data_IF_909132263170
#
_entry.id   IF_909132263170
#
_cell.length_a   1.000
_cell.length_b   1.000
_cell.length_c   1.000
_cell.angle_alpha   90.00
_cell.angle_beta   90.00
_cell.angle_gamma   90.00
#
_symmetry.space_group_name_H-M   'P 1'
#
loop_
_entity.id
_entity.type
_entity.pdbx_description
1 polymer ?
#
# COMPACT_ATOMS: atom_id res chain seq x y z
N UNK A 1 -52.59 8.19 59.23
CA UNK A 1 -53.80 7.63 59.04
C UNK A 1 -53.94 6.58 57.62
N UNK A 2 -53.54 5.01 58.02
CA UNK A 2 -54.06 4.50 57.41
C UNK A 2 -52.79 3.35 57.30
N UNK A 3 -53.02 2.24 57.84
CA UNK A 3 -51.39 1.47 57.82
C UNK A 3 -51.63 0.41 56.45
N UNK A 4 -50.43 -0.26 56.05
CA UNK A 4 -50.45 -1.46 55.08
C UNK A 4 -49.78 -2.45 55.68
N UNK A 5 -50.96 -3.75 55.73
CA UNK A 5 -50.81 -5.12 55.73
C UNK A 5 -49.69 -5.46 55.03
N UNK A 6 -48.77 -6.28 55.58
CA UNK A 6 -48.02 -7.20 54.65
C UNK A 6 -48.52 -8.91 55.08
N UNK A 7 -48.30 -9.38 54.25
CA UNK A 7 -48.51 -11.14 54.91
C UNK A 7 -47.04 -11.95 54.54
N UNK A 8 -46.71 -12.62 55.34
CA UNK A 8 -45.56 -13.37 55.85
C UNK A 8 -45.84 -14.77 54.67
N UNK A 9 -44.67 -14.76 54.07
CA UNK A 9 -45.08 -16.27 52.95
C UNK A 9 -43.89 -17.09 54.49
N UNK A 10 -44.64 -18.25 54.32
CA UNK A 10 -43.94 -19.16 55.09
C UNK A 10 -43.29 -20.93 54.02
N UNK A 11 -42.11 -20.34 54.24
CA UNK A 11 -41.06 -21.55 53.29
C UNK A 11 -41.84 -22.86 54.19
N UNK A 12 -41.95 -24.02 53.69
CA UNK A 12 -42.22 -25.37 53.76
C UNK A 12 -41.18 -26.20 53.34
N UNK A 13 -40.17 -26.73 53.70
CA UNK A 13 -39.09 -27.64 53.58
C UNK A 13 -40.10 -28.94 53.23
N UNK A 14 -39.59 -29.42 52.08
CA UNK A 14 -39.49 -30.73 51.84
C UNK A 14 -38.55 -31.71 51.13
N UNK A 15 -38.88 -32.32 52.12
CA UNK A 15 -37.29 -33.34 52.33
C UNK A 15 -37.87 -35.13 51.36
N UNK A 16 -37.26 -34.92 50.14
CA UNK A 16 -37.05 -35.76 49.25
C UNK A 16 -36.25 -36.89 49.62
N UNK A 17 -36.16 -38.23 49.00
CA UNK A 17 -35.88 -39.03 50.01
C UNK A 17 -34.47 -39.81 48.32
N UNK A 18 -32.93 -39.88 48.88
CA UNK A 18 -32.37 -40.47 48.15
C UNK A 18 -32.26 -41.64 47.50
N UNK A 19 -32.48 -41.36 46.25
CA UNK A 19 -32.51 -42.53 45.63
C UNK A 19 -31.01 -42.64 44.56
N UNK A 20 -30.42 -43.96 45.13
CA UNK A 20 -29.23 -44.06 44.66
C UNK A 20 -29.57 -44.71 42.92
N UNK A 21 -28.95 -44.07 42.18
CA UNK A 21 -28.86 -44.35 40.65
C UNK A 21 -27.69 -45.33 40.26
N UNK A 22 -27.47 -46.95 40.57
CA UNK A 22 -26.24 -47.20 39.99
C UNK A 22 -25.88 -46.87 38.45
N UNK A 23 -24.77 -45.77 38.28
CA UNK A 23 -24.28 -45.24 37.31
C UNK A 23 -23.50 -46.28 36.23
N UNK A 24 -24.26 -47.03 35.23
CA UNK A 24 -23.10 -47.72 34.57
C UNK A 24 -22.10 -47.04 33.57
N UNK A 25 -21.04 -47.48 33.43
CA UNK A 25 -19.73 -46.31 33.01
C UNK A 25 -20.20 -46.25 31.17
N UNK A 26 -20.45 -45.14 31.15
CA UNK A 26 -20.29 -45.17 29.75
C UNK A 26 -18.99 -45.40 28.93
N UNK A 27 -18.47 -46.12 28.19
CA UNK A 27 -17.49 -45.87 27.31
C UNK A 27 -17.50 -44.68 26.74
N UNK A 28 -16.68 -43.79 27.20
CA UNK A 28 -16.03 -42.67 26.24
C UNK A 28 -15.71 -42.60 25.32
N UNK A 29 -16.29 -42.92 24.20
CA UNK A 29 -15.33 -43.11 22.91
C UNK A 29 -14.18 -41.56 22.64
N UNK A 30 -12.83 -42.24 22.37
CA UNK A 30 -12.19 -41.63 22.15
C UNK A 30 -12.49 -40.82 21.06
N UNK A 31 -12.47 -39.23 21.55
CA UNK A 31 -12.06 -38.26 20.48
C UNK A 31 -11.31 -38.71 19.58
N UNK A 32 -11.95 -38.39 18.31
CA UNK A 32 -11.35 -38.72 16.88
C UNK A 32 -10.73 -37.30 17.01
N UNK A 33 -9.04 -37.45 16.94
CA UNK A 33 -8.57 -36.56 16.52
C UNK A 33 -8.06 -36.43 15.01
N UNK A 34 -9.04 -35.16 14.68
CA UNK A 34 -8.76 -35.14 13.21
C UNK A 34 -7.49 -34.82 13.38
N UNK A 35 -6.42 -35.22 12.38
CA UNK A 35 -5.51 -34.25 11.71
C UNK A 35 -5.66 -33.03 11.51
N UNK A 36 -4.85 -31.74 11.89
CA UNK A 36 -5.20 -30.55 11.69
C UNK A 36 -4.44 -30.45 10.28
N UNK A 37 -5.50 -29.93 9.17
CA UNK A 37 -5.26 -30.12 7.56
C UNK A 37 -4.68 -28.18 8.24
N UNK A 38 -3.13 -28.62 7.50
CA UNK A 38 -1.83 -27.55 7.55
C UNK A 38 -2.47 -27.27 5.82
N UNK A 39 -3.39 -26.46 6.13
CA UNK A 39 -3.68 -25.58 4.38
C UNK A 39 -2.88 -24.75 4.79
N UNK A 40 -1.60 -24.86 4.02
CA UNK A 40 -0.28 -24.16 4.03
C UNK A 40 -1.19 -23.31 2.47
N UNK A 41 -2.05 -21.66 3.61
CA UNK A 41 -1.97 -20.97 2.69
C UNK A 41 -1.52 -20.19 2.15
N UNK A 42 -0.94 -19.80 0.84
CA UNK A 42 -0.11 -19.24 -0.08
C UNK A 42 1.27 -18.35 1.13
N UNK A 43 2.18 -18.90 0.46
CA UNK A 43 3.44 -18.82 1.06
C UNK A 43 3.96 -17.11 0.52
N UNK A 44 4.26 -16.62 1.46
CA UNK A 44 4.51 -15.35 0.85
C UNK A 44 5.27 -14.99 -0.79
N UNK A 45 5.98 -16.49 -0.94
CA UNK A 45 7.10 -16.31 -2.32
C UNK A 45 5.84 -16.24 -3.16
N UNK A 46 4.03 -17.38 -3.18
CA UNK A 46 3.38 -17.04 -3.94
C UNK A 46 2.96 -15.74 -4.15
N UNK A 47 2.40 -14.57 -3.53
CA UNK A 47 2.06 -13.46 -3.90
C UNK A 47 2.55 -12.77 -4.36
N UNK A 48 4.07 -12.80 -4.63
CA UNK A 48 4.82 -11.64 -5.45
C UNK A 48 4.87 -11.98 -6.90
N UNK A 49 4.34 -13.45 -7.17
CA UNK A 49 4.67 -14.02 -8.59
C UNK A 49 3.29 -14.14 -9.51
N UNK A 50 2.45 -13.88 -9.55
CA UNK A 50 1.13 -13.58 -9.72
C UNK A 50 0.59 -12.09 -9.82
N UNK A 51 -0.44 -11.53 -10.63
CA UNK A 51 -1.38 -10.53 -10.68
C UNK A 51 -2.16 -10.64 -9.32
N UNK A 52 -2.87 -11.58 -8.17
CA UNK A 52 -3.15 -11.81 -6.88
C UNK A 52 -2.60 -11.48 -6.15
N UNK A 53 -2.97 -10.67 -5.60
CA UNK A 53 -2.67 -10.72 -3.80
C UNK A 53 -3.69 -11.41 -2.70
N UNK A 54 -2.59 -12.59 -2.12
CA UNK A 54 -3.83 -12.97 -1.49
C UNK A 54 -3.84 -11.97 0.04
N UNK A 55 -2.85 -11.21 0.51
CA UNK A 55 -2.96 -10.17 1.61
C UNK A 55 -2.67 -8.52 1.40
N UNK A 56 -2.96 -8.13 2.27
CA UNK A 56 -3.18 -6.63 2.26
C UNK A 56 -2.65 -6.21 3.90
N UNK A 57 -1.74 -5.29 3.94
CA UNK A 57 -1.37 -4.18 5.00
C UNK A 57 -1.78 -3.08 5.45
N UNK A 58 -2.68 -2.50 4.50
CA UNK A 58 -3.39 -0.91 4.38
C UNK A 58 -4.42 -0.83 5.22
N UNK A 59 -4.45 -0.07 6.37
CA UNK A 59 -5.27 0.27 7.23
C UNK A 59 -5.32 -0.25 8.49
N UNK A 60 -4.20 -0.69 9.00
CA UNK A 60 -3.72 -1.55 9.87
C UNK A 60 -3.98 -3.10 10.21
N UNK A 61 -4.40 -3.61 9.14
CA UNK A 61 -4.86 -5.10 9.22
C UNK A 61 -3.41 -6.23 8.85
N UNK A 62 -2.21 -5.33 9.11
CA UNK A 62 -1.22 -6.54 9.32
C UNK A 62 -0.97 -7.56 8.66
N UNK A 63 -1.12 -7.11 7.06
CA UNK A 63 -1.23 -8.60 5.91
C UNK A 63 -1.85 -9.40 6.22
N UNK A 64 -2.78 -9.11 6.82
CA UNK A 64 -4.28 -9.84 6.86
C UNK A 64 -5.19 -10.67 5.56
N UNK A 65 -5.34 -11.52 5.27
CA UNK A 65 -6.16 -12.03 4.22
C UNK A 65 -7.25 -11.23 3.74
N UNK A 66 -6.74 -10.89 2.30
CA UNK A 66 -8.01 -10.55 1.90
C UNK A 66 -9.37 -10.53 1.95
N UNK A 67 -9.47 -12.10 2.06
CA UNK A 67 -11.17 -12.43 1.98
C UNK A 67 -11.80 -12.77 3.73
N UNK A 68 -10.71 -12.13 4.48
CA UNK A 68 -11.46 -11.58 6.05
C UNK A 68 -11.10 -10.30 6.39
N UNK A 69 -10.64 -9.70 5.11
CA UNK A 69 -10.72 -8.08 5.36
C UNK A 69 -11.95 -7.62 5.24
N UNK A 70 -12.68 -6.80 6.11
CA UNK A 70 -14.11 -6.08 6.26
C UNK A 70 -14.26 -4.83 5.57
N UNK A 71 -13.39 -4.99 4.47
CA UNK A 71 -13.24 -3.39 3.67
C UNK A 71 -13.00 -4.06 2.28
N UNK A 72 -13.01 -2.94 1.34
CA UNK A 72 -13.07 -3.03 0.16
C UNK A 72 -11.36 -2.40 -0.71
N UNK A 73 -10.91 -3.43 -0.72
CA UNK A 73 -9.55 -3.49 -1.09
C UNK A 73 -8.78 -3.91 -2.37
N UNK A 74 -7.94 -2.74 -3.25
CA UNK A 74 -7.87 -3.63 -4.62
C UNK A 74 -6.33 -3.59 -4.21
N UNK A 75 -5.32 -4.50 -4.29
CA UNK A 75 -3.82 -4.67 -4.74
C UNK A 75 -3.50 -5.00 -5.90
N UNK A 76 -2.27 -4.29 -6.15
CA UNK A 76 -1.94 -4.45 -7.21
C UNK A 76 -0.28 -4.72 -6.98
N UNK A 77 0.18 -6.39 -7.66
CA UNK A 77 1.19 -6.79 -7.44
C UNK A 77 2.38 -6.02 -8.26
N UNK A 78 3.89 -6.60 -7.19
CA UNK A 78 5.15 -6.22 -8.33
C UNK A 78 5.08 -6.90 -9.83
N UNK A 79 4.30 -8.31 -10.04
CA UNK A 79 4.19 -8.51 -11.23
C UNK A 79 3.79 -7.83 -12.25
N UNK A 80 2.48 -7.12 -12.04
CA UNK A 80 1.45 -6.54 -12.52
C UNK A 80 2.10 -4.77 -12.92
N UNK A 81 3.16 -4.08 -11.82
CA UNK A 81 3.40 -3.56 -12.47
C UNK A 81 4.45 -3.75 -12.94
N UNK A 82 5.37 -4.50 -12.95
CA UNK A 82 6.42 -4.67 -14.13
C UNK A 82 5.73 -5.51 -15.42
N UNK A 83 5.01 -6.40 -15.82
CA UNK A 83 4.27 -6.82 -17.00
C UNK A 83 3.69 -5.21 -17.63
N UNK A 84 3.15 -4.31 -17.25
CA UNK A 84 2.86 -3.12 -17.55
C UNK A 84 3.86 -2.57 -17.60
N UNK A 85 4.73 -2.32 -17.72
CA UNK A 85 6.28 -1.26 -17.12
C UNK A 85 5.58 -0.48 -16.94
N UNK A 86 4.92 -0.35 -15.81
CA UNK A 86 4.44 0.76 -15.47
C UNK A 86 5.15 1.99 -14.43
N UNK A 87 5.24 3.15 -14.81
CA UNK A 87 5.99 4.07 -14.41
C UNK A 87 5.47 5.18 -13.49
N UNK A 88 4.22 5.21 -13.67
CA UNK A 88 3.40 6.25 -12.97
C UNK A 88 2.12 5.31 -12.31
N UNK A 89 1.69 5.88 -11.14
CA UNK A 89 0.80 5.17 -10.51
C UNK A 89 -0.88 4.97 -11.27
N UNK A 90 -0.46 6.01 -12.30
CA UNK A 90 -2.07 5.87 -13.43
C UNK A 90 -1.71 4.66 -14.08
N UNK A 91 -0.90 4.08 -14.19
CA UNK A 91 -0.65 3.14 -15.19
C UNK A 91 -1.30 1.79 -14.65
N UNK A 92 -1.35 1.62 -13.05
CA UNK A 92 -1.72 0.58 -12.12
C UNK A 92 -3.10 0.73 -11.77
N UNK A 93 -3.57 2.14 -11.35
CA UNK A 93 -4.53 2.00 -11.21
C UNK A 93 -5.87 2.37 -11.64
N UNK A 94 -5.78 2.62 -13.60
CA UNK A 94 -6.78 3.23 -14.47
C UNK A 94 -6.80 1.41 -14.58
N UNK A 95 -7.01 0.05 -14.16
CA UNK A 95 -7.32 -1.30 -13.75
C UNK A 95 -8.68 -1.34 -12.63
N UNK A 96 -8.66 -0.16 -12.15
CA UNK A 96 -9.84 -0.39 -11.24
C UNK A 96 -11.06 0.57 -11.83
N UNK A 97 -12.07 0.60 -11.85
CA UNK A 97 -13.26 0.94 -12.73
C UNK A 97 -13.50 2.19 -11.15
N UNK A 98 -13.16 2.16 -10.29
CA UNK A 98 -13.88 3.09 -9.25
C UNK A 98 -12.60 4.05 -9.06
N UNK A 99 -11.86 4.19 -10.17
CA UNK A 99 -10.64 5.56 -9.43
C UNK A 99 -11.00 5.48 -11.63
N UNK A 100 -10.34 7.12 -10.97
CA UNK A 100 -10.01 8.32 -12.13
C UNK A 100 -9.15 9.25 -11.72
N UNK A 101 -8.36 9.81 -12.79
CA UNK A 101 -7.61 11.06 -12.45
C UNK A 101 -8.26 12.01 -12.13
N UNK A 102 -7.84 12.79 -11.14
CA UNK A 102 -8.25 14.40 -10.60
C UNK A 102 -7.76 15.38 -11.74
N UNK A 103 -6.42 15.32 -12.81
CA UNK A 103 -6.44 15.42 -13.46
C UNK A 103 -5.05 15.74 -14.17
N UNK A 104 -4.67 16.03 -15.44
CA UNK A 104 -3.46 15.54 -16.52
C UNK A 104 -2.35 15.50 -15.77
N UNK A 105 -1.54 13.76 -15.35
CA UNK A 105 -0.81 13.72 -14.62
C UNK A 105 0.72 14.01 -15.66
N UNK A 106 0.61 15.04 -16.79
CA UNK A 106 2.03 14.75 -17.29
C UNK A 106 2.56 15.98 -16.81
N UNK A 107 4.09 15.65 -16.56
CA UNK A 107 4.95 16.58 -16.34
C UNK A 107 4.71 17.31 -14.66
N UNK A 108 3.56 16.62 -13.47
CA UNK A 108 3.47 17.22 -12.39
C UNK A 108 2.35 15.83 -11.88
N UNK A 109 2.29 16.13 -10.79
CA UNK A 109 2.36 15.20 -10.08
C UNK A 109 1.02 14.60 -9.82
N UNK A 110 0.39 13.13 -9.69
CA UNK A 110 -0.53 12.57 -10.13
C UNK A 110 -1.81 13.00 -8.69
N UNK A 111 -3.32 13.15 -8.91
CA UNK A 111 -4.07 13.52 -8.31
C UNK A 111 -5.11 11.99 -8.54
N UNK A 112 -5.74 11.77 -7.39
CA UNK A 112 -7.04 10.41 -7.98
C UNK A 112 -8.53 10.74 -7.44
N UNK A 113 -9.35 10.85 -7.73
CA UNK A 113 -10.56 10.11 -7.35
C UNK A 113 -10.84 9.23 -7.32
N UNK A 114 -11.18 8.92 -6.22
CA UNK A 114 -12.05 7.16 -6.15
C UNK A 114 -13.28 7.34 -5.22
N UNK A 115 -14.33 6.45 -6.12
CA UNK A 115 -15.42 6.71 -6.09
C UNK A 115 -16.57 8.07 -6.07
N UNK A 116 -15.93 8.79 -7.02
CA UNK A 116 -16.37 10.32 -6.94
C UNK A 116 -15.85 11.34 -5.97
N UNK A 117 -14.72 10.68 -4.97
CA UNK A 117 -14.35 11.60 -3.94
C UNK A 117 -12.84 11.66 -4.59
N UNK A 118 -12.57 13.02 -4.55
CA UNK A 118 -10.84 13.16 -4.55
C UNK A 118 -10.05 13.20 -3.61
N UNK A 119 -8.61 12.08 -3.85
CA UNK A 119 -8.11 12.04 -2.51
C UNK A 119 -7.30 13.47 -2.66
N UNK A 120 -7.11 13.49 -0.76
CA UNK A 120 -5.91 14.64 -0.14
C UNK A 120 -4.66 14.50 -0.16
N UNK A 121 -3.76 15.27 -0.76
CA UNK A 121 -2.59 14.76 -0.83
C UNK A 121 -1.66 14.87 0.86
N UNK A 122 -2.31 15.28 1.51
CA UNK A 122 -1.90 15.36 3.01
C UNK A 122 -2.54 14.37 4.01
N UNK A 123 -2.90 13.33 3.77
CA UNK A 123 -3.33 12.17 4.43
C UNK A 123 -3.52 11.04 4.02
N UNK A 124 -3.83 11.07 2.13
CA UNK A 124 -4.69 9.39 1.86
C UNK A 124 -2.80 8.85 1.11
N UNK A 125 -2.20 9.59 0.91
CA UNK A 125 -0.75 8.84 0.16
C UNK A 125 -0.33 7.76 1.23
N UNK A 126 0.63 7.02 1.02
CA UNK A 126 1.39 6.15 2.07
C UNK A 126 2.69 5.01 1.57
N UNK A 127 3.90 5.34 2.52
CA UNK A 127 4.44 4.36 2.08
C UNK A 127 4.52 3.24 3.67
N UNK A 128 4.36 2.31 3.45
CA UNK A 128 4.56 1.27 4.86
C UNK A 128 3.97 1.64 5.56
N UNK A 129 2.37 2.08 5.11
CA UNK A 129 1.49 2.57 6.19
C UNK A 129 1.89 3.84 7.11
N UNK A 130 2.93 4.68 6.51
CA UNK A 130 2.96 6.02 6.90
C UNK A 130 2.55 7.34 6.28
N UNK A 131 1.85 8.25 6.18
CA UNK A 131 1.58 9.22 6.04
C UNK A 131 2.80 9.71 4.90
N UNK A 132 2.67 10.13 3.83
CA UNK A 132 3.56 10.95 3.26
C UNK A 132 3.43 12.09 2.69
N UNK A 133 4.41 13.14 1.63
CA UNK A 133 3.81 13.62 0.78
C UNK A 133 2.97 13.49 -0.13
N UNK A 134 1.92 13.90 -0.31
CA UNK A 134 0.77 13.02 -1.64
C UNK A 134 1.41 13.51 -3.09
N UNK A 135 1.60 15.21 -2.84
CA UNK A 135 2.09 15.73 -4.18
C UNK A 135 3.95 15.43 -4.71
N UNK A 136 3.40 13.92 -5.32
CA UNK A 136 5.06 13.92 -6.07
C UNK A 136 4.19 12.82 -6.32
N UNK A 137 4.70 12.14 -7.57
CA UNK A 137 4.74 10.71 -8.29
C UNK A 137 5.97 9.76 -7.52
N UNK A 138 5.69 8.95 -7.08
CA UNK A 138 6.18 7.77 -6.35
C UNK A 138 6.22 6.94 -7.17
N UNK A 139 7.83 6.95 -6.63
CA UNK A 139 8.67 5.87 -8.11
C UNK A 139 8.12 4.52 -7.43
N UNK A 140 7.96 3.27 -8.82
CA UNK A 140 6.99 2.06 -8.30
C UNK A 140 8.14 1.04 -8.19
N UNK A 141 9.56 1.14 -8.88
CA UNK A 141 11.18 0.29 -9.24
C UNK A 141 10.99 -0.51 -7.61
N UNK A 142 10.91 0.25 -6.52
CA UNK A 142 10.99 -0.35 -5.36
C UNK A 142 10.19 -0.69 -4.23
N UNK A 143 8.63 -0.63 -5.01
CA UNK A 143 7.33 -1.39 -4.62
C UNK A 143 6.93 -2.64 -4.66
N UNK A 144 7.03 -3.04 -3.95
CA UNK A 144 6.36 -5.02 -3.77
C UNK A 144 5.39 -5.06 -4.40
N UNK A 145 4.17 -4.38 -3.40
CA UNK A 145 2.42 -3.80 -4.36
C UNK A 145 2.54 -2.63 -3.74
N UNK A 146 1.28 -2.22 -4.58
CA UNK A 146 0.47 -0.82 -4.28
C UNK A 146 -0.89 -1.11 -3.59
N UNK A 147 -1.51 -0.56 -2.73
CA UNK A 147 -2.76 -1.19 -1.95
C UNK A 147 -3.50 0.02 -2.14
N UNK A 148 -4.77 -0.11 -2.59
CA UNK A 148 -6.11 0.97 -2.01
C UNK A 148 -7.19 0.83 -1.55
N UNK A 149 -7.29 1.18 -0.30
CA UNK A 149 -7.89 1.03 0.29
C UNK A 149 -9.46 2.13 0.30
N UNK A 150 -10.33 1.63 -0.40
CA UNK A 150 -11.68 2.52 -0.90
C UNK A 150 -12.66 2.62 0.21
N UNK A 151 -13.13 4.19 0.92
CA UNK A 151 -14.00 4.13 1.39
C UNK A 151 -13.69 4.59 2.66
N UNK A 152 -14.39 5.24 3.74
CA UNK A 152 -13.78 5.29 5.07
C UNK A 152 -12.57 4.40 6.14
N UNK A 153 -11.69 4.86 5.90
CA UNK A 153 -10.76 4.07 6.27
C UNK A 153 -10.86 4.40 7.75
N UNK A 154 -11.04 5.52 8.65
CA UNK A 154 -10.91 6.53 9.93
C UNK A 154 -10.37 5.40 10.87
N UNK A 155 -11.20 3.96 11.60
CA UNK A 155 -10.97 3.40 12.58
C UNK A 155 -9.54 2.82 12.39
N UNK A 156 -8.83 2.67 11.49
CA UNK A 156 -7.29 1.95 11.60
C UNK A 156 -6.32 2.92 10.86
N UNK A 157 -6.94 4.15 9.95
CA UNK A 157 -6.16 5.00 8.96
C UNK A 157 -5.64 5.84 10.13
N UNK A 158 -7.07 6.48 10.75
CA UNK A 158 -6.72 7.93 11.34
C UNK A 158 -7.82 9.04 10.59
N UNK A 159 -7.09 10.12 9.97
CA UNK A 159 -7.93 11.06 9.46
C UNK A 159 -8.03 10.85 7.84
N UNK A 160 -8.97 10.03 7.07
CA UNK A 160 -8.85 9.78 5.73
C UNK A 160 -10.16 10.28 5.09
N UNK A 161 -9.83 10.80 3.54
CA UNK A 161 -11.07 11.29 2.68
C UNK A 161 -11.89 9.85 2.42
N UNK A 162 -13.40 9.87 2.25
CA UNK A 162 -14.07 9.14 1.72
C UNK A 162 -13.52 8.22 0.64
N UNK A 163 -12.81 8.92 -0.54
CA UNK A 163 -12.13 8.22 -1.51
C UNK A 163 -11.17 6.91 -0.99
N UNK A 164 -10.66 7.05 -0.08
CA UNK A 164 -9.64 6.10 0.93
C UNK A 164 -8.21 6.53 0.72
N UNK A 165 -7.58 5.21 0.78
CA UNK A 165 -6.18 5.35 1.21
C UNK A 165 -5.54 4.77 0.32
N UNK A 166 -4.23 5.22 -0.45
CA UNK A 166 -3.08 4.64 -0.91
C UNK A 166 -1.69 3.91 -0.62
N UNK A 167 -1.56 3.04 0.02
CA UNK A 167 -0.56 2.67 0.67
C UNK A 167 0.81 2.00 -0.64
N UNK A 168 1.67 2.43 -0.44
CA UNK A 168 2.82 1.58 -1.21
C UNK A 168 3.20 0.70 -0.28
N UNK A 169 3.73 -0.63 -0.73
CA UNK A 169 4.49 -1.44 0.26
C UNK A 169 5.94 -1.26 -0.42
N UNK A 170 7.09 -1.29 0.51
CA UNK A 170 8.40 -1.30 -0.36
C UNK A 170 9.08 -2.56 0.10
N UNK A 171 9.60 -3.58 -0.76
CA UNK A 171 10.40 -4.61 -1.60
C UNK A 171 11.37 -4.58 -0.22
N UNK A 172 11.72 -5.44 0.23
CA UNK A 172 12.50 -6.37 1.24
C UNK A 172 13.24 -6.99 0.91
N UNK A 173 14.51 -7.28 1.54
CA UNK A 173 15.56 -8.13 1.14
C UNK A 173 15.41 -8.91 0.58
N UNK A 174 15.98 -9.93 -0.47
CA UNK A 174 15.35 -10.80 -1.43
C UNK A 174 16.62 -11.31 -2.04
N UNK A 175 17.18 -12.08 -2.40
CA UNK A 175 18.12 -12.71 -3.51
C UNK A 175 17.79 -12.29 -4.68
N UNK A 176 18.06 -11.45 -5.44
CA UNK A 176 17.96 -10.90 -6.50
C UNK A 176 18.67 -10.04 -7.01
N UNK A 177 18.94 -10.09 -8.35
CA UNK A 177 19.54 -9.42 -9.08
C UNK A 177 19.20 -9.44 -10.84
N UNK A 178 18.57 -7.96 -10.58
CA UNK A 178 17.67 -8.01 -12.57
C UNK A 178 18.15 -6.41 -12.88
N UNK A 179 18.43 -6.42 -14.20
CA UNK A 179 18.23 -5.10 -15.18
C UNK A 179 17.69 -4.82 -16.13
N UNK A 180 16.95 -3.74 -15.92
CA UNK A 180 15.52 -3.55 -17.34
C UNK A 180 16.49 -2.63 -18.31
N UNK A 181 16.09 -2.37 -19.24
CA UNK A 181 16.36 -1.80 -20.34
C UNK A 181 15.03 -1.96 -21.34
N UNK A 182 14.67 -0.58 -21.34
CA UNK A 182 13.12 -0.60 -22.18
C UNK A 182 12.88 0.57 -23.02
N UNK A 183 12.27 0.51 -23.97
CA UNK A 183 11.58 1.88 -24.70
C UNK A 183 10.88 1.84 -24.84
N UNK A 184 10.20 2.71 -25.74
CA UNK A 184 8.79 2.87 -26.14
C UNK A 184 8.57 3.48 -27.83
N UNK A 185 7.60 3.59 -28.33
CA UNK A 185 7.21 4.57 -29.57
C UNK A 185 7.59 5.61 -30.01
N UNK A 186 7.70 6.42 -28.75
CA UNK A 186 8.13 7.98 -28.67
C UNK A 186 9.86 8.11 -28.80
N UNK A 187 10.40 6.85 -28.40
CA UNK A 187 11.69 7.05 -28.05
C UNK A 187 12.60 7.21 -26.90
N UNK A 188 11.44 7.06 -26.00
CA UNK A 188 11.82 6.88 -24.36
C UNK A 188 13.06 5.58 -24.32
N UNK A 189 13.94 5.73 -23.50
CA UNK A 189 14.76 5.28 -23.10
C UNK A 189 14.58 5.23 -21.24
N UNK A 190 14.82 4.12 -20.89
CA UNK A 190 14.80 3.41 -19.24
C UNK A 190 15.74 2.59 -19.36
N UNK A 191 16.44 2.64 -17.71
CA UNK A 191 17.49 1.73 -17.23
C UNK A 191 16.86 1.52 -15.64
N UNK A 192 16.95 0.43 -15.65
CA UNK A 192 16.58 0.31 -13.89
C UNK A 192 17.58 -1.34 -13.42
N UNK A 193 17.78 -1.07 -12.08
CA UNK A 193 18.38 -2.33 -11.32
C UNK A 193 17.95 -2.37 -9.91
N UNK A 194 17.73 -3.59 -10.08
CA UNK A 194 17.16 -3.98 -8.57
C UNK A 194 17.97 -5.40 -8.37
N UNK A 195 19.11 -5.27 -6.82
CA UNK A 195 19.71 -6.10 -6.45
C UNK A 195 19.19 -6.35 -5.03
N UNK A 196 19.56 -7.26 -4.52
CA UNK A 196 19.27 -7.52 -3.03
C UNK A 196 19.55 -8.78 -2.53
N UNK A 197 19.41 -8.96 -1.40
CA UNK A 197 20.08 -10.41 -0.80
C UNK A 197 20.30 -10.03 0.71
N UNK A 198 20.63 -11.10 1.69
CA UNK A 198 20.62 -11.46 2.65
C UNK A 198 22.26 -11.78 3.03
N UNK A 199 22.93 -11.47 4.24
CA UNK A 199 24.36 -11.55 4.29
C UNK A 199 24.74 -11.38 6.05
N UNK A 200 25.97 -11.61 6.39
CA UNK A 200 26.01 -12.20 7.98
C UNK A 200 26.19 -13.84 8.05
N UNK A 201 26.64 -14.04 9.22
CA UNK A 201 26.51 -15.50 9.53
C UNK A 201 25.97 -16.20 9.68
N UNK A 202 24.34 -15.81 10.16
CA UNK A 202 23.26 -16.17 10.60
C UNK A 202 21.92 -15.26 9.32
N UNK A 203 22.37 -14.93 8.17
CA UNK A 203 21.83 -13.76 7.49
C UNK A 203 21.22 -12.90 8.19
N UNK A 204 21.52 -12.19 9.42
CA UNK A 204 20.73 -11.38 10.05
C UNK A 204 20.51 -9.96 9.50
N UNK A 205 21.24 -9.69 8.21
CA UNK A 205 21.12 -8.34 7.28
C UNK A 205 20.54 -8.39 6.41
N UNK A 206 19.19 -8.05 5.97
CA UNK A 206 18.75 -7.80 4.66
C UNK A 206 19.21 -6.65 3.93
N UNK A 207 19.38 -6.19 2.40
CA UNK A 207 19.67 -5.38 2.23
C UNK A 207 19.00 -5.48 0.46
N UNK A 208 18.04 -4.02 0.04
CA UNK A 208 17.60 -4.65 -1.30
C UNK A 208 18.03 -2.72 -2.12
N UNK A 209 18.24 -2.61 -3.38
CA UNK A 209 18.76 -1.37 -4.05
C UNK A 209 17.99 -1.57 -4.76
N UNK A 210 17.33 -0.27 -5.01
CA UNK A 210 16.35 -0.15 -6.36
C UNK A 210 16.97 0.96 -7.26
N UNK A 211 17.77 1.26 -8.64
CA UNK A 211 18.47 2.23 -9.18
C UNK A 211 17.35 2.24 -10.59
N UNK A 212 17.26 3.74 -11.10
CA UNK A 212 16.58 3.81 -11.95
C UNK A 212 17.21 5.54 -12.54
N UNK A 213 16.87 5.62 -13.93
CA UNK A 213 17.21 6.27 -14.61
C UNK A 213 16.52 6.17 -16.23
N UNK A 214 15.43 7.40 -16.61
CA UNK A 214 14.57 7.50 -17.34
C UNK A 214 15.05 8.89 -18.46
N UNK A 215 14.95 8.62 -19.77
CA UNK A 215 14.95 9.73 -20.82
C UNK A 215 13.26 10.01 -21.02
N UNK A 216 12.31 10.40 -20.46
CA UNK A 216 11.43 10.88 -20.98
C UNK A 216 11.07 11.23 -22.06
N UNK A 217 9.99 10.51 -22.78
CA UNK A 217 9.48 10.60 -24.23
C UNK A 217 8.07 10.93 -24.04
N UNK A 218 7.40 11.96 -24.37
CA UNK A 218 6.20 12.20 -24.14
C UNK A 218 5.23 12.13 -25.27
N UNK A 219 4.21 11.67 -25.41
CA UNK A 219 3.35 11.93 -26.47
C UNK A 219 2.99 13.50 -26.78
N UNK A 220 3.08 14.05 -26.19
CA UNK A 220 2.63 15.63 -26.25
C UNK A 220 3.88 16.49 -26.73
N UNK A 221 4.15 17.29 -27.82
CA UNK A 221 5.28 17.87 -28.16
C UNK A 221 5.66 18.85 -27.20
N UNK A 222 6.81 18.43 -26.81
CA UNK A 222 7.73 19.67 -26.28
C UNK A 222 7.43 18.74 -24.45
N UNK A 223 7.16 18.35 -23.96
CA UNK A 223 6.84 17.52 -22.78
C UNK A 223 7.43 16.62 -22.69
N UNK A 224 8.63 16.42 -23.13
CA UNK A 224 10.07 15.55 -22.92
C UNK A 224 10.60 15.93 -21.21
N UNK A 225 10.82 15.10 -20.61
CA UNK A 225 11.85 15.25 -18.93
C UNK A 225 12.39 14.03 -19.13
N UNK A 226 13.59 14.01 -17.63
CA UNK A 226 14.49 12.91 -17.21
C UNK A 226 14.10 12.81 -15.83
N UNK A 227 14.04 11.69 -15.14
CA UNK A 227 13.97 10.95 -13.98
C UNK A 227 15.11 10.36 -13.62
N UNK A 228 15.43 10.28 -12.17
CA UNK A 228 16.61 9.70 -11.60
C UNK A 228 15.48 9.24 -10.46
N UNK A 229 16.18 7.57 -9.97
CA UNK A 229 15.93 7.32 -8.74
C UNK A 229 16.29 6.39 -8.19
N UNK A 230 16.38 6.49 -7.09
CA UNK A 230 17.57 5.58 -5.87
C UNK A 230 16.79 5.20 -4.88
N UNK A 231 16.70 4.12 -3.87
CA UNK A 231 16.42 3.19 -3.07
C UNK A 231 17.36 2.15 -2.87
N UNK A 232 17.51 2.29 -1.03
CA UNK A 232 17.82 1.68 -0.57
C UNK A 232 16.76 0.77 0.68
N UNK A 233 16.81 -0.45 1.06
CA UNK A 233 16.02 -1.07 2.16
C UNK A 233 16.90 -1.85 2.46
N UNK A 234 16.75 -1.51 3.86
CA UNK A 234 17.92 -2.46 4.87
C UNK A 234 16.82 -3.09 6.09
N UNK A 235 17.66 -4.39 6.42
CA UNK A 235 16.62 -5.18 7.39
C UNK A 235 17.61 -5.69 8.34
N UNK A 236 17.25 -5.63 9.42
CA UNK A 236 18.30 -6.03 10.60
C UNK A 236 17.64 -7.08 11.61
N UNK A 237 17.65 -8.10 11.50
CA UNK A 237 17.21 -9.38 12.15
C UNK A 237 18.13 -9.19 13.83
N UNK A 238 17.80 -8.54 14.28
CA UNK A 238 18.54 -8.24 15.92
C UNK A 238 18.68 -9.85 16.66
N UNK A 239 17.48 -9.95 16.95
CA UNK A 239 17.33 -11.34 17.05
C UNK A 239 16.33 -12.19 17.19
N UNK A 240 15.58 -13.07 17.00
CA UNK A 240 14.24 -13.82 16.78
C UNK A 240 13.30 -13.30 17.09
N UNK A 241 13.86 -12.25 17.84
CA UNK A 241 12.28 -11.15 18.64
C UNK A 241 12.33 -9.96 18.08
N UNK A 242 13.61 -9.72 17.65
CA UNK A 242 13.67 -8.19 17.44
C UNK A 242 13.90 -7.78 15.97
N UNK A 243 13.34 -7.02 15.31
CA UNK A 243 13.58 -6.48 14.04
C UNK A 243 13.72 -5.01 13.58
N UNK A 244 14.72 -4.61 12.92
CA UNK A 244 15.00 -2.96 12.53
C UNK A 244 14.77 -3.02 11.35
N UNK A 245 13.66 -2.07 10.18
CA UNK A 245 14.03 -2.05 8.85
C UNK A 245 13.93 -0.43 9.08
N UNK A 246 15.10 0.10 7.81
CA UNK A 246 15.26 1.08 7.46
C UNK A 246 14.89 1.09 5.69
N UNK A 247 13.94 2.30 5.35
CA UNK A 247 13.89 2.86 3.98
C UNK A 247 14.16 3.83 3.69
N UNK A 248 14.88 4.53 2.67
CA UNK A 248 15.26 5.24 2.08
C UNK A 248 15.26 5.19 0.54
N UNK A 249 14.23 6.64 -0.35
CA UNK A 249 13.94 6.39 -1.45
C UNK A 249 14.27 7.82 -1.70
N UNK A 250 14.79 8.26 -3.08
CA UNK A 250 15.19 9.19 -3.35
C UNK A 250 14.91 9.25 -5.16
N UNK A 251 14.11 10.52 -5.34
CA UNK A 251 13.80 10.67 -6.67
C UNK A 251 13.97 12.15 -6.92
N UNK A 252 14.44 12.16 -8.16
CA UNK A 252 14.36 13.66 -8.92
C UNK A 252 13.90 13.86 -10.15
N UNK A 253 13.23 14.34 -10.88
CA UNK A 253 12.47 14.27 -12.44
C UNK A 253 12.12 16.06 -12.51
N UNK A 254 12.44 16.03 -14.04
CA UNK A 254 12.05 17.08 -14.57
C UNK A 254 11.47 16.86 -15.87
N UNK A 255 10.15 17.76 -16.24
CA UNK A 255 9.27 17.42 -16.93
C UNK A 255 8.36 18.92 -17.27
N UNK A 256 7.90 19.13 -18.79
CA UNK A 256 7.18 20.12 -18.74
C UNK A 256 5.26 19.57 -18.46
N UNK A 257 5.01 20.55 -17.42
CA UNK A 257 4.00 20.42 -16.78
C UNK A 257 2.97 20.29 -18.44
N UNK A 258 1.59 19.47 -18.56
CA UNK A 258 0.67 19.57 -19.80
C UNK A 258 -0.45 19.98 -18.87
N UNK A 259 -0.70 21.56 -19.07
CA UNK A 259 -2.01 22.04 -18.90
C UNK A 259 -2.88 21.06 -19.63
N UNK A 260 -4.48 20.88 -18.61
CA UNK A 260 -5.79 20.33 -19.68
C UNK A 260 -6.59 21.89 -20.08
N UNK A 261 -6.98 21.38 -21.50
CA UNK A 261 -7.90 22.24 -21.75
C UNK A 261 -8.80 22.61 -21.09
N UNK A 262 -9.55 24.11 -21.21
CA UNK A 262 -10.84 25.04 -20.34
C UNK A 262 -11.91 24.40 -21.30
N UNK A 263 -12.69 24.27 -21.62
CA UNK A 263 -14.16 23.95 -22.06
C UNK A 263 -15.15 25.61 -22.26
N UNK A 264 -14.98 26.02 -23.61
CA UNK A 264 -15.58 27.31 -23.76
C UNK A 264 -17.04 26.91 -23.05
N UNK A 265 -17.39 28.38 -21.96
CA UNK A 265 -18.58 28.27 -21.70
C UNK A 265 -18.71 26.91 -20.88
N UNK A 266 -17.50 26.37 -20.58
CA UNK A 266 -17.89 24.83 -19.45
C UNK A 266 -18.65 23.68 -20.35
N UNK A 267 -18.60 23.77 -21.47
CA UNK A 267 -19.48 22.87 -22.37
C UNK A 267 -18.90 22.59 -24.06
N UNK A 268 -17.69 23.52 -24.06
CA UNK A 268 -17.34 23.34 -25.82
C UNK A 268 -16.15 23.29 -25.73
N UNK A 269 -15.39 22.30 -25.97
CA UNK A 269 -14.18 22.12 -26.49
C UNK A 269 -13.53 23.07 -27.46
N UNK A 270 -12.24 24.06 -27.33
CA UNK A 270 -11.49 24.84 -28.17
C UNK A 270 -11.76 24.02 -29.77
N UNK A 271 -11.55 24.46 -30.72
CA UNK A 271 -11.61 24.66 -32.24
C UNK A 271 -9.92 23.28 -32.54
N UNK A 272 -8.92 24.00 -31.90
CA UNK A 272 -7.47 24.01 -31.98
C UNK A 272 -7.38 22.80 -31.04
N UNK A 273 -8.13 21.80 -30.44
CA UNK A 273 -8.18 21.56 -29.11
C UNK A 273 -6.97 19.98 -30.17
N UNK A 274 -5.86 20.10 -29.15
CA UNK A 274 -5.10 18.42 -29.73
C UNK A 274 -4.47 17.96 -28.55
N UNK A 275 -4.85 16.58 -27.94
CA UNK A 275 -4.08 15.85 -27.19
C UNK A 275 -2.60 15.56 -27.16
N UNK A 276 -1.94 16.53 -28.60
CA UNK A 276 -0.23 16.13 -28.72
C UNK A 276 0.06 17.46 -28.43
N UNK A 277 -0.65 18.54 -28.37
CA UNK A 277 -0.35 20.12 -28.18
C UNK A 277 0.14 20.46 -26.85
N UNK A 278 1.42 20.93 -26.78
CA UNK A 278 1.45 21.60 -25.36
C UNK A 278 0.81 22.92 -24.56
N UNK A 279 -0.05 23.68 -24.54
CA UNK A 279 -0.68 24.77 -24.66
C UNK A 279 0.32 25.69 -23.48
N UNK A 280 0.38 26.58 -24.03
CA UNK A 280 0.79 27.62 -23.69
C UNK A 280 2.89 27.81 -23.96
N UNK A 281 3.46 26.68 -24.59
CA UNK A 281 4.59 26.36 -24.86
C UNK A 281 5.62 27.47 -25.53
N UNK A 282 6.18 27.99 -24.47
CA UNK A 282 7.06 28.97 -24.98
C UNK A 282 8.77 28.18 -24.81
N UNK A 283 9.44 28.96 -25.67
CA UNK A 283 10.96 28.55 -25.74
C UNK A 283 11.79 28.44 -24.88
N UNK A 284 11.71 29.87 -23.77
CA UNK A 284 12.00 30.02 -22.57
C UNK A 284 11.41 29.54 -21.17
N UNK A 285 10.42 28.59 -21.15
CA UNK A 285 10.09 28.21 -20.41
C UNK A 285 10.85 26.97 -19.45
N UNK A 286 11.03 26.93 -18.00
CA UNK A 286 11.43 25.82 -17.87
C UNK A 286 10.89 24.37 -17.47
N UNK A 287 11.10 23.25 -17.59
CA UNK A 287 10.44 22.05 -17.06
C UNK A 287 10.28 22.06 -15.61
N UNK A 288 9.14 21.69 -14.92
CA UNK A 288 8.79 21.89 -13.80
C UNK A 288 9.90 20.34 -13.21
N UNK A 289 10.48 21.06 -12.28
CA UNK A 289 11.47 20.27 -10.86
C UNK A 289 10.59 19.41 -9.99
N UNK A 290 10.73 18.51 -9.65
CA UNK A 290 10.10 17.76 -8.60
C UNK A 290 11.15 16.77 -8.00
N UNK A 291 11.20 17.33 -6.94
CA UNK A 291 12.48 16.25 -5.85
C UNK A 291 11.72 15.55 -4.85
N UNK A 292 12.19 14.68 -4.55
CA UNK A 292 11.42 14.02 -3.24
C UNK A 292 12.62 13.12 -2.48
N UNK A 293 12.19 13.19 -1.10
CA UNK A 293 12.70 12.20 -0.20
C UNK A 293 12.05 11.35 0.57
N UNK A 294 11.78 10.33 0.66
CA UNK A 294 11.16 9.39 1.99
C UNK A 294 12.01 8.83 2.30
N UNK A 295 12.10 8.85 3.92
CA UNK A 295 12.40 7.73 4.79
C UNK A 295 11.61 7.42 5.85
N UNK A 296 11.99 6.08 6.25
CA UNK A 296 10.59 5.18 6.85
C UNK A 296 11.81 4.09 8.02
N UNK A 297 11.49 4.52 9.37
CA UNK A 297 12.38 3.52 9.60
C UNK A 297 11.20 2.67 10.98
N UNK A 298 11.39 1.49 11.23
CA UNK A 298 10.51 0.51 11.95
C UNK A 298 11.27 -0.45 12.94
N UNK A 299 10.83 -0.38 13.94
CA UNK A 299 11.60 -1.17 15.36
C UNK A 299 10.28 -2.21 15.42
N UNK A 300 10.31 -3.44 15.60
CA UNK A 300 9.72 -4.28 16.42
C UNK A 300 10.39 -5.15 17.21
N UNK A 301 9.35 -5.36 18.33
CA UNK A 301 9.98 -6.43 19.22
C UNK A 301 8.68 -7.51 19.78
N UNK A 302 8.81 -8.90 19.61
CA UNK A 302 8.07 -9.61 20.00
C UNK A 302 8.32 -10.37 21.55
N UNK A 303 7.59 -9.33 22.32
CA UNK A 303 7.58 -9.35 24.30
C UNK A 303 7.06 -11.07 24.56
N UNK A 304 6.53 -11.58 23.79
CA UNK A 304 6.30 -13.67 23.86
C UNK A 304 4.86 -13.22 22.49
N UNK A 305 4.28 -14.61 22.69
CA UNK A 305 3.91 -15.25 22.02
C UNK A 305 2.52 -14.34 21.66
N UNK A 306 2.33 -13.96 22.16
CA UNK A 306 0.58 -12.77 22.16
C UNK A 306 1.00 -11.36 21.78
N UNK A 307 2.03 -11.29 22.18
CA UNK A 307 2.07 -9.63 22.28
C UNK A 307 3.26 -9.35 21.48
N UNK A 308 3.14 -8.74 20.24
CA UNK A 308 4.00 -7.75 19.56
C UNK A 308 3.89 -6.10 19.96
N UNK A 309 5.00 -5.43 19.77
CA UNK A 309 4.98 -3.79 19.77
C UNK A 309 5.59 -3.62 18.70
N UNK A 310 5.47 -2.39 18.49
CA UNK A 310 6.10 -1.70 16.52
C UNK A 310 6.15 -0.23 17.40
N UNK A 311 7.32 0.27 17.04
CA UNK A 311 7.83 1.39 17.12
C UNK A 311 8.45 1.78 15.31
N UNK A 312 7.91 3.41 15.05
CA UNK A 312 8.03 3.96 13.60
C UNK A 312 8.19 4.98 13.47
N UNK A 313 9.43 5.65 12.57
CA UNK A 313 9.28 7.08 12.84
C UNK A 313 9.74 7.44 10.99
N UNK A 314 9.05 8.38 10.00
CA UNK A 314 8.74 8.59 8.82
C UNK A 314 9.37 10.15 8.53
N UNK A 315 9.88 10.57 7.45
CA UNK A 315 10.08 12.00 7.07
C UNK A 315 9.56 11.78 5.43
N UNK A 316 8.86 12.56 4.79
CA UNK A 316 8.69 13.00 3.57
C UNK A 316 9.04 14.26 3.05
N UNK A 317 9.48 14.87 2.33
CA UNK A 317 10.02 16.19 1.84
C UNK A 317 9.74 16.02 0.30
N UNK A 318 9.22 16.87 -0.16
CA UNK A 318 8.71 17.00 -1.60
C UNK A 318 9.21 18.65 -1.58
N UNK A 319 10.03 19.11 -3.01
CA UNK A 319 10.03 20.29 -3.43
C UNK A 319 9.68 20.12 -4.71
N UNK A 320 9.11 21.41 -5.24
CA UNK A 320 8.67 21.24 -6.88
C UNK A 320 9.22 23.09 -7.32
N UNK A 321 9.49 23.39 -8.17
CA UNK A 321 10.57 24.47 -8.98
C UNK A 321 9.86 24.58 -9.94
#
# INVERSE_FOLDING_TARGET
>A
MSASNRPAVRYAWHLLPLGMAVASPLLAAEPISLEAVNVNGFSEQDSTSDYRAGRASVGGFEQASLLDTPASVSVFTEALIKDRQAKLLSDVLRNDASVGDGYAPVGYYENFVVRGFSLNAANSYRINGRSIAGEQNVALENKQQVELLKGLSGLQSGVSEPGGVINYQTKRAQDVRSVTVSTNEHGERYFATDVGGWFGSEQQFGLRVNLAHEDIRSYVQHADGQRDFASLAFDWNISERALLQLDVEYQNKEQRSVPGYQLLGGTTLPHDASPRKLLGYQNWSSPVGMESLNMNGRFEYQFNDSWKGSLSASRSRVVID
#
